data_IF_673038940805
#
_entry.id   IF_673038940805
#
_cell.length_a   1.000
_cell.length_b   1.000
_cell.length_c   1.000
_cell.angle_alpha   90.00
_cell.angle_beta   90.00
_cell.angle_gamma   90.00
#
_symmetry.space_group_name_H-M   'P 1'
#
loop_
_entity.id
_entity.type
_entity.pdbx_description
1 polymer ?
#
# COMPACT_ATOMS: atom_id res chain seq x y z
N UNK A 1 21.34 -14.78 32.67
CA UNK A 1 20.30 -13.90 32.35
C UNK A 1 20.05 -14.86 30.54
N UNK A 2 19.50 -15.81 30.73
CA UNK A 2 19.09 -17.00 29.75
C UNK A 2 18.24 -16.40 28.42
N UNK A 3 18.68 -15.82 27.55
CA UNK A 3 18.10 -15.79 26.34
C UNK A 3 16.77 -16.30 25.42
N UNK A 4 16.09 -16.00 25.49
CA UNK A 4 15.25 -16.67 25.18
C UNK A 4 15.37 -16.97 23.36
N UNK A 5 14.91 -18.25 22.65
CA UNK A 5 15.64 -18.35 21.34
C UNK A 5 15.37 -17.62 20.72
N UNK A 6 14.39 -16.73 20.66
CA UNK A 6 13.67 -15.66 20.20
C UNK A 6 14.51 -14.64 20.02
N UNK A 7 14.89 -14.44 20.87
CA UNK A 7 16.03 -12.89 21.02
C UNK A 7 17.35 -13.19 20.52
N UNK A 8 17.85 -14.84 20.87
CA UNK A 8 19.14 -14.73 19.79
C UNK A 8 19.29 -14.48 18.40
N UNK A 9 18.07 -15.47 17.90
CA UNK A 9 17.33 -15.47 16.15
C UNK A 9 16.85 -14.11 15.94
N UNK A 10 16.76 -12.97 16.55
CA UNK A 10 16.76 -11.95 16.15
C UNK A 10 17.83 -11.13 16.15
N UNK A 11 18.99 -11.33 16.83
CA UNK A 11 20.35 -11.07 17.01
C UNK A 11 21.20 -11.71 15.55
N UNK A 12 21.09 -12.48 15.24
CA UNK A 12 21.53 -13.18 14.95
C UNK A 12 20.78 -12.42 12.75
N UNK A 13 19.58 -12.62 12.90
CA UNK A 13 19.06 -11.85 11.77
C UNK A 13 19.98 -10.94 11.44
N UNK A 14 19.64 -9.77 12.64
CA UNK A 14 19.98 -8.33 12.32
C UNK A 14 21.65 -8.00 12.50
N UNK A 15 22.32 -9.35 12.79
CA UNK A 15 23.67 -8.85 12.43
C UNK A 15 24.31 -9.41 10.78
N UNK A 16 23.26 -9.69 10.15
CA UNK A 16 23.87 -10.62 8.50
C UNK A 16 22.45 -9.58 7.87
N UNK A 17 22.91 -8.65 7.16
CA UNK A 17 22.34 -7.92 6.01
C UNK A 17 21.80 -8.82 5.35
N UNK A 18 22.35 -9.85 4.50
CA UNK A 18 22.34 -10.80 3.31
C UNK A 18 20.82 -11.81 3.97
N UNK A 19 20.88 -12.45 5.15
CA UNK A 19 19.84 -13.19 5.84
C UNK A 19 18.80 -11.74 6.19
N UNK A 20 19.04 -11.24 6.71
CA UNK A 20 17.34 -10.28 6.79
C UNK A 20 16.73 -9.77 5.64
N UNK A 21 17.46 -9.30 4.82
CA UNK A 21 17.06 -9.17 3.56
C UNK A 21 16.54 -10.56 3.17
N UNK A 22 16.65 -11.50 2.23
CA UNK A 22 16.11 -13.15 2.14
C UNK A 22 15.20 -13.38 2.95
N UNK A 23 14.69 -13.05 4.62
CA UNK A 23 13.79 -12.97 5.21
C UNK A 23 12.48 -12.10 4.93
N UNK A 24 13.03 -11.05 4.81
CA UNK A 24 12.09 -9.67 4.20
C UNK A 24 11.53 -9.58 2.77
N UNK A 25 12.32 -10.27 1.65
CA UNK A 25 11.85 -10.26 0.67
C UNK A 25 10.99 -12.12 0.35
N UNK A 26 11.07 -12.98 1.57
CA UNK A 26 10.15 -14.24 1.97
C UNK A 26 8.61 -13.39 2.46
N UNK A 27 8.65 -12.77 3.31
CA UNK A 27 7.26 -11.70 3.71
C UNK A 27 6.60 -10.58 2.61
N UNK A 28 7.84 -9.85 2.13
CA UNK A 28 7.08 -9.65 1.25
C UNK A 28 6.39 -9.89 -0.23
N UNK A 29 6.44 -11.03 -0.22
CA UNK A 29 6.47 -12.00 -1.76
C UNK A 29 4.87 -12.47 -0.85
N UNK A 30 4.52 -13.24 0.04
CA UNK A 30 3.60 -13.43 0.78
C UNK A 30 2.77 -12.81 1.19
N UNK A 31 2.92 -11.66 1.52
CA UNK A 31 2.37 -9.79 1.68
C UNK A 31 1.54 -9.82 0.58
N UNK A 32 2.45 -9.57 -0.73
CA UNK A 32 1.88 -9.40 -2.02
C UNK A 32 0.84 -10.23 -2.59
N UNK A 33 1.41 -11.53 -2.66
CA UNK A 33 0.35 -12.99 -2.90
C UNK A 33 -1.08 -13.04 -2.35
N UNK A 34 -0.54 -12.97 -1.09
CA UNK A 34 -2.08 -12.67 0.11
C UNK A 34 -3.04 -11.63 -0.29
N UNK A 35 -2.33 -10.38 -0.58
CA UNK A 35 -3.47 -9.04 -0.52
C UNK A 35 -3.87 -8.39 -1.46
N UNK A 36 -2.57 -8.34 -2.80
CA UNK A 36 -2.28 -7.41 -3.64
C UNK A 36 -2.60 -9.00 -5.35
N UNK A 37 -2.15 -10.01 -5.43
CA UNK A 37 -1.45 -10.63 -5.85
C UNK A 37 -1.65 -12.34 -6.46
N UNK A 38 -3.30 -12.76 -5.78
CA UNK A 38 -2.90 -14.20 -5.40
C UNK A 38 -2.98 -15.40 -6.86
N UNK A 39 -3.27 -14.65 -7.38
CA UNK A 39 -3.38 -15.62 -8.63
C UNK A 39 -1.99 -15.64 -9.20
N UNK A 40 -1.00 -14.64 -8.91
CA UNK A 40 0.46 -14.67 -9.66
C UNK A 40 1.53 -15.63 -8.79
N UNK A 41 2.47 -16.08 -9.70
CA UNK A 41 3.16 -17.60 -9.26
C UNK A 41 4.57 -16.58 -8.51
N UNK A 42 5.00 -16.90 -7.26
CA UNK A 42 5.77 -17.16 -6.56
C UNK A 42 7.26 -15.99 -7.59
N UNK A 43 7.65 -17.08 -8.60
CA UNK A 43 8.91 -16.82 -9.45
C UNK A 43 8.63 -15.19 -9.92
N UNK A 44 7.38 -15.05 -10.51
CA UNK A 44 7.05 -13.99 -11.01
C UNK A 44 7.25 -12.64 -9.78
N UNK A 45 6.76 -12.74 -8.44
CA UNK A 45 6.80 -12.04 -7.41
C UNK A 45 7.91 -11.98 -6.38
N UNK A 46 8.97 -12.84 -7.01
CA UNK A 46 10.61 -13.04 -6.88
C UNK A 46 10.92 -11.64 -7.44
N UNK A 47 11.12 -11.53 -8.74
CA UNK A 47 11.60 -10.61 -9.68
C UNK A 47 10.98 -9.05 -9.05
N UNK A 48 9.75 -8.94 -8.61
CA UNK A 48 9.29 -7.69 -8.64
C UNK A 48 9.73 -7.04 -6.87
N UNK A 49 10.06 -8.08 -5.82
CA UNK A 49 10.06 -8.01 -4.37
C UNK A 49 11.80 -7.75 -4.44
N UNK A 50 12.88 -8.24 -5.45
CA UNK A 50 14.13 -7.61 -5.59
C UNK A 50 14.08 -5.86 -5.56
N UNK A 51 13.04 -5.04 -6.21
CA UNK A 51 13.30 -4.03 -6.44
C UNK A 51 12.30 -2.87 -5.06
N UNK A 52 11.60 -3.89 -4.29
CA UNK A 52 10.85 -3.44 -3.48
C UNK A 52 11.56 -3.03 -2.40
N UNK A 53 10.76 -2.13 -1.35
CA UNK A 53 11.70 -1.52 -0.54
C UNK A 53 10.78 -1.55 0.79
N UNK A 54 11.11 -1.65 2.40
CA UNK A 54 10.22 -1.21 3.17
C UNK A 54 10.54 -0.30 3.90
N UNK A 55 9.45 0.67 3.79
CA UNK A 55 8.85 2.10 4.45
C UNK A 55 8.16 2.09 5.82
N UNK A 56 8.76 2.87 6.76
CA UNK A 56 8.43 3.42 8.17
C UNK A 56 7.77 4.79 8.33
N UNK A 57 6.68 4.69 8.59
CA UNK A 57 5.85 5.85 9.02
C UNK A 57 5.58 6.05 10.33
N UNK A 58 6.15 7.08 10.92
CA UNK A 58 5.31 7.23 12.10
C UNK A 58 3.71 7.95 12.20
N UNK A 59 3.53 7.93 13.48
CA UNK A 59 2.16 8.46 13.40
C UNK A 59 1.19 9.81 12.76
N UNK A 60 0.93 10.01 12.52
CA UNK A 60 0.24 11.49 11.27
C UNK A 60 1.87 11.71 10.20
N UNK A 61 2.51 10.84 10.05
CA UNK A 61 3.37 11.25 9.02
C UNK A 61 2.63 11.07 7.27
N UNK A 62 2.81 11.65 6.50
CA UNK A 62 2.34 11.60 4.94
C UNK A 62 2.84 10.35 4.11
N UNK A 63 2.43 9.48 3.75
CA UNK A 63 2.60 8.85 2.97
C UNK A 63 3.19 9.77 1.49
N UNK A 64 2.00 10.25 0.70
CA UNK A 64 1.65 10.97 -0.11
C UNK A 64 0.71 11.75 0.53
N UNK A 65 0.73 13.28 -0.81
CA UNK A 65 -0.25 14.30 -0.67
C UNK A 65 -1.31 14.18 -2.25
N UNK A 66 -2.63 14.77 -1.90
CA UNK A 66 -3.42 14.79 -2.84
C UNK A 66 -2.60 15.66 -3.62
N UNK A 67 -3.04 14.92 -5.29
CA UNK A 67 -2.14 16.29 -6.78
C UNK A 67 -0.34 15.50 -6.51
N UNK A 68 -0.04 14.85 -5.54
CA UNK A 68 1.59 14.93 -5.70
C UNK A 68 1.40 13.58 -7.39
N UNK A 69 2.62 13.57 -8.12
CA UNK A 69 2.45 12.51 -8.81
C UNK A 69 3.11 11.40 -8.52
N UNK A 70 2.19 10.30 -8.55
CA UNK A 70 2.65 8.67 -8.03
C UNK A 70 3.14 8.01 -9.23
N UNK A 71 4.60 7.55 -8.34
CA UNK A 71 5.30 6.21 -9.31
C UNK A 71 5.34 5.05 -8.41
N UNK A 72 4.57 4.74 -7.44
CA UNK A 72 4.62 3.80 -6.19
C UNK A 72 3.81 3.34 -5.56
N UNK A 73 3.11 2.12 -5.24
CA UNK A 73 2.28 0.98 -4.72
C UNK A 73 2.67 1.34 -3.35
N UNK A 74 2.17 1.64 -2.45
CA UNK A 74 2.33 0.90 -1.17
C UNK A 74 1.26 0.29 -0.27
N UNK A 75 1.59 -1.53 -0.09
CA UNK A 75 0.71 -2.20 0.95
C UNK A 75 1.05 -1.93 2.23
N UNK A 76 0.28 -1.98 2.86
CA UNK A 76 0.53 -1.83 4.36
C UNK A 76 0.70 -3.13 5.37
N UNK A 77 1.95 -3.19 6.01
CA UNK A 77 2.31 -4.40 6.05
C UNK A 77 1.94 -4.77 8.16
N UNK A 78 1.94 -3.74 8.34
CA UNK A 78 1.77 -3.36 9.79
C UNK A 78 1.19 -1.81 10.15
N UNK A 79 0.18 -1.83 11.35
CA UNK A 79 -0.31 -0.47 11.48
C UNK A 79 -1.80 0.03 10.49
N UNK A 80 -1.68 0.91 10.35
CA UNK A 80 -3.09 1.39 9.58
C UNK A 80 -2.45 2.80 9.10
N UNK A 81 -3.90 3.70 7.66
CA UNK A 81 -3.51 4.49 7.32
C UNK A 81 -4.94 5.15 6.70
N UNK A 82 -4.95 6.74 7.58
CA UNK A 82 -6.37 7.63 6.96
C UNK A 82 -6.08 7.79 5.37
N UNK A 83 -7.22 8.10 4.72
CA UNK A 83 -7.25 8.49 3.82
C UNK A 83 -8.23 9.45 3.53
N UNK A 84 -7.90 11.23 3.21
CA UNK A 84 -8.68 11.74 3.24
C UNK A 84 -8.30 12.96 1.85
N UNK A 85 -9.70 13.49 1.69
CA UNK A 85 -9.47 14.41 0.48
C UNK A 85 -9.92 15.74 0.87
N UNK A 86 -9.17 16.87 0.03
CA UNK A 86 -9.74 18.22 -0.05
C UNK A 86 -11.19 18.04 -0.70
N UNK A 87 -11.93 19.03 -0.17
CA UNK A 87 -13.32 18.71 -0.65
C UNK A 87 -14.02 20.13 -0.23
N UNK A 88 -13.48 21.38 -1.20
CA UNK A 88 -14.16 22.96 -0.79
C UNK A 88 -12.66 23.29 0.39
N UNK A 89 -13.20 23.79 1.14
CA UNK A 89 -12.16 24.17 2.52
C UNK A 89 -11.95 23.23 3.45
N UNK A 90 -12.65 22.05 3.52
CA UNK A 90 -12.52 20.67 4.33
C UNK A 90 -11.68 19.87 4.17
N UNK A 91 -11.02 19.11 4.95
CA UNK A 91 -10.01 18.13 4.43
C UNK A 91 -11.30 16.91 5.41
N UNK A 92 -11.84 16.07 4.57
CA UNK A 92 -12.39 14.85 5.02
C UNK A 92 -11.70 13.72 4.74
N UNK A 93 -12.32 12.65 5.70
CA UNK A 93 -11.88 11.42 5.92
C UNK A 93 -12.51 10.97 4.63
N UNK A 94 -11.59 9.79 4.09
CA UNK A 94 -12.31 8.79 3.10
C UNK A 94 -12.79 8.07 3.49
N UNK A 95 -11.87 7.16 4.15
CA UNK A 95 -11.66 5.68 4.65
C UNK A 95 -10.16 5.73 5.44
N UNK A 96 -10.40 4.63 6.60
CA UNK A 96 -9.53 4.37 7.67
C UNK A 96 -8.90 2.49 6.97
N UNK A 97 -7.37 2.70 6.78
CA UNK A 97 -7.19 1.39 5.63
C UNK A 97 -5.88 0.63 7.13
N UNK A 98 -6.47 -0.68 7.54
CA UNK A 98 -5.34 -1.20 7.84
C UNK A 98 -4.58 -1.84 7.49
N UNK A 99 -3.51 -3.18 7.87
CA UNK A 99 -2.28 -3.82 7.53
C UNK A 99 -3.24 -4.79 6.18
N UNK A 100 -2.71 -5.34 5.39
CA UNK A 100 -3.60 -6.31 4.16
C UNK A 100 -4.27 -5.31 2.98
N UNK A 101 -4.40 -3.90 3.10
CA UNK A 101 -4.87 -3.12 2.53
C UNK A 101 -3.69 -2.41 1.58
N UNK A 102 -3.94 -1.91 0.45
CA UNK A 102 -3.02 -1.07 -0.34
C UNK A 102 -3.39 0.44 -0.88
N UNK A 103 -2.49 1.21 -0.90
CA UNK A 103 -3.01 2.60 -1.57
C UNK A 103 -1.92 2.92 -2.63
N UNK A 104 -2.61 3.47 -3.15
CA UNK A 104 -1.66 4.40 -4.68
C UNK A 104 -1.73 3.97 -6.36
N UNK A 105 -2.63 2.67 -5.99
CA UNK A 105 -2.50 2.19 -7.10
C UNK A 105 -3.31 2.73 -8.28
N UNK A 106 -4.54 3.64 -7.47
CA UNK A 106 -5.42 4.68 -8.79
C UNK A 106 -4.09 5.57 -9.72
N UNK A 107 -3.19 6.17 -9.13
CA UNK A 107 -2.15 7.00 -9.70
C UNK A 107 -1.36 6.23 -10.47
N UNK A 108 -1.34 4.98 -10.62
CA UNK A 108 -0.59 3.77 -11.48
C UNK A 108 -1.24 3.20 -12.64
N UNK A 109 -2.64 2.98 -12.18
CA UNK A 109 -3.51 2.58 -12.87
C UNK A 109 -4.11 3.96 -14.34
N UNK A 110 -4.08 4.90 -13.79
CA UNK A 110 -5.00 5.68 -14.43
C UNK A 110 -3.60 7.22 -15.10
N UNK A 111 -2.71 6.77 -15.14
CA UNK A 111 -1.65 7.80 -14.82
C UNK A 111 -1.82 10.01 -14.22
N UNK A 112 -3.23 9.56 -13.39
CA UNK A 112 -3.79 10.43 -12.69
C UNK A 112 -2.71 10.82 -11.94
N UNK A 113 -2.58 12.05 -10.91
CA UNK A 113 -2.24 12.51 -9.90
C UNK A 113 -2.84 11.67 -9.08
N UNK A 114 -2.08 11.78 -7.16
CA UNK A 114 -2.62 11.11 -6.16
C UNK A 114 -4.24 11.79 -6.07
N UNK A 115 -5.39 10.72 -6.03
CA UNK A 115 -6.35 11.24 -6.07
C UNK A 115 -6.99 11.81 -4.40
N UNK A 116 -5.86 11.24 -3.34
CA UNK A 116 -6.44 11.75 -2.22
C UNK A 116 -4.80 12.08 -1.26
N UNK A 117 -4.65 12.34 0.10
CA UNK A 117 -3.78 11.98 1.26
C UNK A 117 -3.34 11.40 2.04
N UNK A 118 -2.63 10.35 1.92
CA UNK A 118 -2.31 9.26 2.60
C UNK A 118 -1.69 9.40 3.87
N UNK A 119 -2.07 9.13 5.15
CA UNK A 119 -1.41 9.37 6.29
C UNK A 119 -1.20 8.42 7.22
N UNK A 120 -0.38 8.06 7.76
CA UNK A 120 -0.11 6.67 8.91
C UNK A 120 -0.93 7.12 10.19
N UNK A 121 -2.04 6.77 10.49
CA UNK A 121 -2.79 6.70 11.51
C UNK A 121 -1.88 6.48 12.94
N UNK A 122 -1.27 5.23 13.33
CA UNK A 122 -0.22 4.87 13.98
C UNK A 122 1.04 4.52 13.21
N UNK A 123 1.97 4.14 13.87
CA UNK A 123 3.30 3.71 13.36
C UNK A 123 3.07 2.65 12.33
N UNK A 124 3.30 2.85 11.40
CA UNK A 124 3.04 2.03 10.05
C UNK A 124 4.41 1.63 9.66
N UNK A 125 4.19 0.09 8.85
CA UNK A 125 5.28 -0.25 8.19
C UNK A 125 4.46 -0.70 6.79
N UNK A 126 5.04 0.13 5.71
CA UNK A 126 4.94 -0.60 4.30
C UNK A 126 5.56 -1.30 3.70
N UNK A 127 5.11 -2.10 2.41
CA UNK A 127 6.02 -2.49 0.99
C UNK A 127 5.75 -1.68 -0.04
N UNK A 128 6.92 -1.02 -0.91
CA UNK A 128 6.14 -0.12 -1.31
C UNK A 128 7.09 -0.69 -2.60
N UNK A 129 6.13 -0.66 -3.65
CA UNK A 129 6.75 -0.99 -5.20
C UNK A 129 6.46 -0.40 -5.74
N UNK A 130 7.50 -0.45 -6.89
CA UNK A 130 7.56 0.38 -8.00
C UNK A 130 6.24 0.32 -9.04
N UNK A 131 6.31 1.44 -9.65
CA UNK A 131 4.96 1.56 -10.63
C UNK A 131 5.28 0.97 -11.95
N UNK A 132 6.54 0.66 -12.36
CA UNK A 132 7.10 0.00 -13.33
C UNK A 132 6.80 -1.61 -13.37
N UNK A 133 7.54 -1.73 -11.86
CA UNK A 133 7.27 -3.25 -11.17
C UNK A 133 5.85 -3.68 -11.41
N UNK A 134 4.58 -2.78 -10.66
CA UNK A 134 3.55 -3.39 -11.18
C UNK A 134 2.63 -2.81 -12.22
N UNK A 135 2.99 -1.98 -12.66
CA UNK A 135 2.29 -2.39 -14.15
C UNK A 135 3.10 -3.47 -15.06
N UNK A 136 4.53 -4.18 -15.04
CA UNK A 136 4.75 -5.19 -15.40
C UNK A 136 3.96 -6.52 -14.54
N UNK A 137 3.78 -6.51 -13.22
CA UNK A 137 2.80 -7.42 -13.18
C UNK A 137 1.62 -7.80 -13.69
N UNK A 138 1.04 -6.67 -13.69
CA UNK A 138 -0.40 -6.36 -14.34
C UNK A 138 -0.56 -6.79 -15.61
N UNK A 139 0.64 -6.66 -16.05
CA UNK A 139 0.13 -6.76 -18.03
C UNK A 139 0.50 -8.27 -18.00
N UNK A 140 1.41 -8.69 -17.33
CA UNK A 140 1.68 -10.21 -17.62
C UNK A 140 0.35 -11.44 -16.73
N UNK A 141 -0.83 -10.46 -15.75
CA UNK A 141 -1.28 -11.57 -15.04
C UNK A 141 -2.92 -10.44 -14.96
N UNK A 142 -3.66 -11.24 -16.57
CA UNK A 142 -5.09 -9.70 -17.11
C UNK A 142 -5.84 -10.50 -15.89
N UNK A 143 -6.19 -11.11 -14.95
CA UNK A 143 -6.98 -11.45 -13.80
C UNK A 143 -6.60 -10.31 -12.55
N UNK A 144 -5.95 -10.33 -12.24
CA UNK A 144 -5.23 -9.38 -11.39
C UNK A 144 -5.22 -8.16 -11.72
N UNK A 145 -5.28 -8.13 -13.18
CA UNK A 145 -5.42 -6.80 -13.27
C UNK A 145 -7.03 -6.42 -13.27
N UNK A 146 -7.82 -6.91 -13.80
CA UNK A 146 -9.18 -6.79 -13.99
C UNK A 146 -9.70 -6.67 -12.43
N UNK A 147 -9.07 -7.66 -11.21
CA UNK A 147 -9.49 -7.33 -10.16
C UNK A 147 -9.64 -6.23 -9.39
N UNK A 148 -8.26 -5.52 -10.10
CA UNK A 148 -7.81 -3.85 -9.24
C UNK A 148 -8.60 -3.08 -10.32
N UNK A 149 -8.49 -3.18 -11.66
CA UNK A 149 -9.89 -2.04 -12.25
C UNK A 149 -11.13 -2.14 -11.48
N UNK A 150 -11.53 -3.52 -11.29
CA UNK A 150 -12.89 -3.54 -10.24
C UNK A 150 -13.15 -2.74 -8.95
N UNK A 151 -11.98 -3.03 -7.90
CA UNK A 151 -11.82 -1.96 -7.16
C UNK A 151 -11.29 -0.60 -7.21
N UNK A 152 -10.47 -0.42 -8.02
CA UNK A 152 -10.80 1.43 -8.07
C UNK A 152 -11.93 1.76 -8.66
N UNK A 153 -13.21 1.32 -9.83
CA UNK A 153 -14.26 1.77 -9.97
C UNK A 153 -15.01 1.98 -8.65
N UNK A 154 -15.40 0.95 -7.75
CA UNK A 154 -16.03 1.06 -6.66
C UNK A 154 -15.19 2.27 -5.52
N UNK A 155 -13.94 2.29 -5.53
CA UNK A 155 -13.20 3.57 -4.88
C UNK A 155 -13.42 4.60 -5.59
N UNK A 156 -13.84 5.07 -6.72
CA UNK A 156 -14.58 6.13 -7.47
C UNK A 156 -15.50 6.46 -7.08
N UNK A 157 -16.38 5.63 -7.13
CA UNK A 157 -18.09 5.72 -6.83
C UNK A 157 -18.21 6.09 -5.63
N UNK A 158 -17.57 5.41 -4.40
CA UNK A 158 -17.60 5.48 -3.26
C UNK A 158 -17.45 7.43 -2.75
N UNK A 159 -16.09 7.74 -3.64
CA UNK A 159 -15.93 9.13 -3.47
C UNK A 159 -16.45 10.19 -4.07
N UNK A 160 -17.70 9.74 -5.18
CA UNK A 160 -18.56 10.44 -5.79
C UNK A 160 -19.71 10.88 -4.43
N UNK A 161 -19.98 9.59 -3.89
CA UNK A 161 -21.36 9.27 -2.95
C UNK A 161 -21.01 10.82 -2.10
N UNK A 162 -19.56 10.03 -1.29
CA UNK A 162 -19.44 11.05 -0.07
C UNK A 162 -19.65 13.11 -0.72
N UNK A 163 -18.70 13.03 -1.81
CA UNK A 163 -18.89 14.12 -2.42
C UNK A 163 -20.32 15.35 -2.49
N UNK A 164 -21.31 14.09 -2.64
CA UNK A 164 -23.09 14.50 -3.09
C UNK A 164 -23.59 14.26 -1.60
N UNK A 165 -23.52 13.53 -0.79
CA UNK A 165 -23.85 13.46 0.69
C UNK A 165 -23.45 14.84 1.16
N UNK A 166 -22.75 15.67 0.95
CA UNK A 166 -22.46 16.93 1.74
C UNK A 166 -23.43 18.37 1.33
N UNK A 167 -24.06 17.90 -0.15
CA UNK A 167 -24.62 19.28 -0.38
C UNK A 167 -26.08 19.01 0.02
N UNK A 168 -26.75 17.94 0.33
CA UNK A 168 -28.27 18.19 1.27
C UNK A 168 -28.33 17.93 2.73
N UNK A 169 -27.82 19.16 3.04
CA UNK A 169 -28.27 19.25 4.88
C UNK A 169 -27.78 21.12 5.06
N UNK A 170 -28.96 21.89 4.44
CA UNK A 170 -29.32 23.18 4.61
C UNK A 170 -30.58 23.57 3.93
N UNK A 171 -31.53 23.20 4.74
CA UNK A 171 -32.75 24.04 4.97
C UNK A 171 -33.33 24.01 6.18
#
# INVERSE_FOLDING_TARGET
>A
VVETPRRSMNKLINSNDSVKRTIDEAFMIRAIKMHLAPAVKEEHLAEIVKNATLEKFDANQELFKEGDQGDSLYLIRSGSVTVSKSIGEKNTTLAYLPAGNYVGEMALMTDMPRSATVKAAVSTETIVLKGEDFRGLLSKNPDTRHQLELLIAQRLEQNKEKKSGHGEGLV
#
